data_IF_510353376661
#
_entry.id   IF_510353376661
#
_cell.length_a   1.000
_cell.length_b   1.000
_cell.length_c   1.000
_cell.angle_alpha   90.00
_cell.angle_beta   90.00
_cell.angle_gamma   90.00
#
_symmetry.space_group_name_H-M   'P 1'
#
loop_
_entity.id
_entity.type
_entity.pdbx_description
1 polymer ?
#
# COMPACT_ATOMS: atom_id res chain seq x y z
N UNK A 1 -10.09 27.62 -73.73
CA UNK A 1 -8.78 27.87 -72.93
C UNK A 1 -9.50 27.80 -71.21
N UNK A 2 -9.06 26.94 -71.29
CA UNK A 2 -9.17 26.33 -69.39
C UNK A 2 -8.39 25.68 -69.10
N UNK A 3 -7.28 26.45 -68.26
CA UNK A 3 -6.35 26.31 -67.11
C UNK A 3 -7.10 26.58 -65.55
N UNK A 4 -7.62 26.09 -64.99
CA UNK A 4 -7.39 26.38 -63.66
C UNK A 4 -8.15 25.32 -62.44
N UNK A 5 -8.15 23.67 -62.24
CA UNK A 5 -8.36 22.96 -61.50
C UNK A 5 -7.20 21.77 -60.49
N UNK A 6 -6.27 21.94 -60.83
CA UNK A 6 -5.16 20.94 -60.38
C UNK A 6 -4.32 21.33 -59.24
N UNK A 7 -4.53 22.99 -58.60
CA UNK A 7 -3.83 23.36 -57.66
C UNK A 7 -4.34 22.60 -56.20
N UNK A 8 -5.65 22.61 -56.20
CA UNK A 8 -6.42 23.08 -55.12
C UNK A 8 -6.86 21.43 -54.22
N UNK A 9 -6.42 20.37 -55.49
CA UNK A 9 -6.79 19.22 -54.49
C UNK A 9 -5.05 18.42 -54.13
N UNK A 10 -3.84 18.96 -54.34
CA UNK A 10 -3.07 18.97 -53.79
C UNK A 10 -2.54 19.74 -52.28
N UNK A 11 -3.35 20.37 -51.91
CA UNK A 11 -4.02 20.79 -50.26
C UNK A 11 -3.79 19.85 -49.33
N UNK A 12 -5.37 19.27 -50.21
CA UNK A 12 -6.27 18.68 -49.12
C UNK A 12 -5.40 16.98 -48.55
N UNK A 13 -4.40 16.67 -49.43
CA UNK A 13 -3.52 15.66 -49.12
C UNK A 13 -2.50 15.68 -47.54
N UNK A 14 -2.17 16.93 -48.07
CA UNK A 14 -0.83 17.51 -47.42
C UNK A 14 -1.24 18.08 -45.29
N UNK A 15 -2.80 18.03 -45.69
CA UNK A 15 -3.71 18.45 -44.57
C UNK A 15 -4.23 17.17 -43.09
N UNK A 16 -3.55 16.42 -43.81
CA UNK A 16 -4.33 14.44 -43.68
C UNK A 16 -3.14 13.80 -42.52
N UNK A 17 -1.76 14.12 -42.72
CA UNK A 17 -0.36 13.70 -42.14
C UNK A 17 -0.26 14.43 -41.07
N UNK A 18 -0.86 15.23 -40.43
CA UNK A 18 -0.63 16.09 -38.97
C UNK A 18 -0.97 15.15 -37.77
N UNK A 19 -2.08 14.39 -38.25
CA UNK A 19 -2.39 13.81 -37.18
C UNK A 19 -2.21 12.82 -36.48
N UNK A 20 -1.16 11.75 -36.93
CA UNK A 20 -0.54 10.45 -36.35
C UNK A 20 0.35 10.57 -34.86
N UNK A 21 0.43 11.85 -34.55
CA UNK A 21 1.44 11.70 -33.33
C UNK A 21 1.06 12.52 -32.05
N UNK A 22 0.38 11.84 -31.55
CA UNK A 22 -0.29 11.63 -30.21
C UNK A 22 -0.47 10.57 -29.76
N UNK A 23 0.67 9.52 -30.30
CA UNK A 23 0.73 8.04 -29.47
C UNK A 23 1.50 7.67 -28.64
N UNK A 24 0.86 7.62 -27.30
CA UNK A 24 1.60 7.40 -26.15
C UNK A 24 2.66 6.16 -26.26
N UNK A 25 3.98 6.78 -25.97
CA UNK A 25 4.76 4.93 -26.22
C UNK A 25 4.03 3.75 -25.45
N UNK A 26 3.98 2.69 -25.50
CA UNK A 26 3.46 1.65 -25.25
C UNK A 26 4.73 1.33 -24.04
N UNK A 27 3.80 0.98 -23.28
CA UNK A 27 4.38 0.36 -21.51
C UNK A 27 5.52 -0.55 -22.27
N UNK A 28 6.95 -0.26 -21.62
CA UNK A 28 7.34 -1.74 -21.89
C UNK A 28 7.18 -3.18 -21.79
N UNK A 29 7.10 -4.18 -22.35
CA UNK A 29 7.00 -5.43 -21.84
C UNK A 29 7.39 -5.92 -20.92
N UNK A 30 6.50 -6.61 -20.09
CA UNK A 30 7.60 -7.21 -18.58
C UNK A 30 8.58 -8.32 -19.10
N UNK A 31 9.71 -8.31 -18.13
CA UNK A 31 11.06 -8.81 -18.84
C UNK A 31 11.09 -10.17 -18.40
N UNK A 32 11.09 -11.42 -19.46
CA UNK A 32 10.82 -12.47 -19.04
C UNK A 32 11.54 -12.80 -17.69
N UNK A 33 11.61 -13.85 -17.11
CA UNK A 33 12.14 -14.35 -15.87
C UNK A 33 12.78 -15.73 -16.53
N UNK A 34 12.05 -16.36 -17.44
CA UNK A 34 12.65 -17.60 -17.50
C UNK A 34 11.99 -19.03 -16.75
N UNK A 35 13.09 -19.93 -17.20
CA UNK A 35 12.90 -21.24 -16.70
C UNK A 35 13.76 -20.64 -15.05
N UNK A 36 13.02 -20.79 -14.14
CA UNK A 36 14.01 -21.10 -12.30
C UNK A 36 13.98 -22.26 -11.56
N UNK A 37 15.10 -22.77 -11.26
CA UNK A 37 15.02 -23.90 -10.60
C UNK A 37 14.92 -23.54 -9.13
N UNK A 38 13.65 -24.16 -8.23
CA UNK A 38 13.18 -23.59 -7.36
C UNK A 38 14.75 -24.10 -5.80
N UNK A 39 15.04 -22.74 -5.32
CA UNK A 39 16.13 -23.11 -4.38
C UNK A 39 15.43 -23.36 -2.84
N UNK A 40 14.36 -22.22 -2.75
CA UNK A 40 13.79 -21.88 -1.65
C UNK A 40 12.15 -22.73 -1.49
N UNK A 41 12.11 -23.63 -1.04
CA UNK A 41 10.57 -24.20 -1.41
C UNK A 41 8.93 -23.30 -0.91
N UNK A 42 8.23 -23.51 -1.57
CA UNK A 42 6.60 -22.38 -1.14
C UNK A 42 5.53 -23.80 -1.14
N UNK A 43 5.19 -23.76 0.27
CA UNK A 43 4.06 -24.71 0.08
C UNK A 43 2.80 -23.72 0.46
N UNK A 44 1.84 -24.05 -0.52
CA UNK A 44 0.10 -23.67 0.01
C UNK A 44 0.16 -24.41 1.40
N UNK A 45 -0.51 -23.58 2.27
CA UNK A 45 -0.85 -24.17 3.33
C UNK A 45 -2.33 -23.95 3.52
N UNK A 46 -3.21 -23.21 3.02
CA UNK A 46 -4.83 -22.98 3.09
C UNK A 46 -5.15 -21.77 1.90
N UNK A 47 -6.02 -21.81 1.65
CA UNK A 47 -7.35 -20.87 0.24
C UNK A 47 -8.37 -21.25 0.92
N UNK A 48 -9.00 -19.64 1.13
CA UNK A 48 -10.03 -19.27 1.27
C UNK A 48 -10.86 -18.43 0.46
N UNK A 49 -12.13 -18.89 0.02
CA UNK A 49 -12.31 -17.66 -1.13
C UNK A 49 -13.25 -16.49 -0.39
N UNK A 50 -12.84 -15.54 -0.94
CA UNK A 50 -13.40 -14.34 -0.52
C UNK A 50 -14.71 -13.58 -1.65
N UNK A 51 -15.79 -13.76 -0.96
CA UNK A 51 -16.72 -12.95 -2.17
C UNK A 51 -17.13 -11.54 -1.85
N UNK A 52 -17.02 -11.01 -3.73
CA UNK A 52 -16.45 -9.55 -3.50
C UNK A 52 -15.87 -9.33 -4.41
N UNK A 53 -15.87 -7.65 -4.49
CA UNK A 53 -15.20 -7.15 -5.32
C UNK A 53 -13.50 -6.65 -4.33
N UNK A 54 -12.74 -7.68 -4.65
CA UNK A 54 -11.78 -7.30 -3.65
C UNK A 54 -10.29 -6.36 -3.99
N UNK A 55 -10.76 -5.67 -5.12
CA UNK A 55 -9.85 -4.54 -5.73
C UNK A 55 -9.81 -3.18 -4.99
N UNK A 56 -9.80 -3.01 -3.74
CA UNK A 56 -10.37 -1.99 -2.69
C UNK A 56 -8.60 -1.78 -2.60
N UNK A 57 -7.15 -2.23 -3.02
CA UNK A 57 -5.97 -1.55 -2.69
C UNK A 57 -5.42 -1.66 -1.36
N UNK A 58 -5.96 -2.30 -0.30
CA UNK A 58 -5.80 -2.65 0.67
C UNK A 58 -4.66 -2.94 1.45
N UNK A 59 -4.44 -2.88 2.32
CA UNK A 59 -2.73 -4.08 3.25
C UNK A 59 -4.27 -4.64 4.44
N UNK A 60 -3.48 -5.71 4.80
CA UNK A 60 -4.03 -6.84 5.14
C UNK A 60 -4.06 -6.33 6.93
N UNK A 61 -5.36 -6.58 7.54
CA UNK A 61 -4.59 -6.22 9.03
C UNK A 61 -4.62 -7.29 10.17
N UNK A 62 -3.04 -7.52 10.85
CA UNK A 62 -3.40 -8.67 11.58
C UNK A 62 -3.76 -8.79 12.88
N UNK A 63 -3.82 -9.39 13.84
CA UNK A 63 -3.98 -9.34 15.54
C UNK A 63 -4.31 -10.72 16.14
N UNK A 64 -2.92 -11.06 16.66
CA UNK A 64 -2.99 -12.58 16.81
C UNK A 64 -2.79 -13.32 15.59
N UNK A 65 -3.79 -14.11 15.77
CA UNK A 65 -4.40 -15.43 14.88
C UNK A 65 -5.53 -14.92 14.04
N UNK A 66 -5.65 -13.88 13.69
CA UNK A 66 -6.87 -12.80 13.05
C UNK A 66 -6.12 -12.50 12.35
N UNK A 67 -7.25 -12.15 10.56
CA UNK A 67 -6.72 -11.42 9.57
C UNK A 67 -8.49 -10.80 9.04
N UNK A 68 -8.81 -9.30 9.30
CA UNK A 68 -9.24 -8.79 8.48
C UNK A 68 -8.96 -8.13 7.44
N UNK A 69 -10.46 -8.03 6.79
CA UNK A 69 -10.29 -7.64 5.03
C UNK A 69 -11.66 -6.77 4.94
N UNK A 70 -11.59 -6.64 3.72
CA UNK A 70 -12.83 -5.72 3.05
C UNK A 70 -12.73 -5.98 1.46
N UNK A 71 -14.35 -5.78 0.94
CA UNK A 71 -14.29 -5.92 -0.11
C UNK A 71 -14.93 -4.31 -0.57
N UNK A 72 -14.54 -3.99 -2.08
CA UNK A 72 -15.47 -3.02 -2.53
C UNK A 72 -16.48 -2.63 -2.15
N UNK A 73 -17.41 -3.93 -2.67
CA UNK A 73 -19.06 -3.75 -2.24
C UNK A 73 -19.43 -4.02 -0.91
N UNK A 74 -18.76 -3.66 0.23
CA UNK A 74 -19.03 -3.47 0.99
C UNK A 74 -19.19 -4.60 2.59
N UNK A 75 -18.38 -5.72 1.92
CA UNK A 75 -18.42 -6.90 2.86
C UNK A 75 -17.20 -6.63 3.48
N UNK A 76 -16.84 -6.80 4.82
CA UNK A 76 -16.04 -6.97 5.91
C UNK A 76 -15.62 -8.71 6.39
N UNK A 77 -14.72 -9.25 6.29
CA UNK A 77 -14.69 -10.45 6.82
C UNK A 77 -13.35 -10.68 7.76
N UNK A 78 -13.68 -11.39 9.19
CA UNK A 78 -12.18 -11.90 9.95
C UNK A 78 -12.44 -13.04 9.90
N UNK A 79 -11.16 -13.63 9.40
CA UNK A 79 -10.67 -14.85 8.87
C UNK A 79 -9.26 -15.52 10.07
N UNK A 80 -9.50 -16.64 10.34
CA UNK A 80 -8.25 -17.16 11.11
C UNK A 80 -6.70 -17.25 10.67
N UNK A 81 -5.87 -16.85 10.99
CA UNK A 81 -4.89 -16.87 10.00
C UNK A 81 -4.10 -18.64 10.37
N UNK A 82 -4.36 -19.53 10.64
CA UNK A 82 -3.78 -20.61 10.45
C UNK A 82 -4.57 -22.32 9.46
N UNK A 83 -5.85 -21.42 9.84
CA UNK A 83 -6.58 -21.96 8.80
C UNK A 83 -7.44 -21.69 7.53
N UNK A 84 -7.82 -20.43 7.12
CA UNK A 84 -8.41 -19.53 6.82
C UNK A 84 -9.95 -19.35 6.90
N UNK A 85 -10.28 -20.11 8.62
CA UNK A 85 -11.63 -20.44 8.72
C UNK A 85 -12.38 -18.93 8.90
N UNK A 86 -13.77 -18.12 8.18
CA UNK A 86 -14.12 -17.67 8.45
C UNK A 86 -14.76 -17.57 10.17
N UNK A 87 -14.23 -16.66 11.04
CA UNK A 87 -14.69 -16.50 12.38
C UNK A 87 -15.85 -15.53 12.50
N UNK A 88 -15.87 -14.43 12.01
CA UNK A 88 -17.29 -13.18 11.45
C UNK A 88 -17.02 -12.68 10.22
N UNK A 89 -18.74 -12.57 9.31
CA UNK A 89 -18.50 -11.67 8.40
C UNK A 89 -19.45 -10.76 8.27
N UNK A 90 -19.86 -9.46 7.72
CA UNK A 90 -21.00 -8.34 7.69
C UNK A 90 -20.52 -8.11 6.35
N UNK A 91 -21.99 -7.76 5.92
CA UNK A 91 -22.21 -6.87 4.29
C UNK A 91 -23.14 -5.33 4.98
N UNK A 92 -22.35 -4.15 5.01
CA UNK A 92 -22.71 -3.47 4.78
C UNK A 92 -23.76 -2.58 4.10
N UNK A 93 -23.73 -3.26 2.60
CA UNK A 93 -24.73 -2.77 1.61
C UNK A 93 -24.22 -1.90 1.20
N UNK A 94 -22.99 -1.43 0.98
CA UNK A 94 -22.79 0.41 0.77
C UNK A 94 -20.97 -0.12 0.10
N UNK A 95 -20.62 0.48 -1.04
CA UNK A 95 -19.31 0.60 -0.70
C UNK A 95 -18.36 1.28 0.17
N UNK A 96 -17.11 0.85 -0.09
CA UNK A 96 -15.90 1.19 0.62
C UNK A 96 -14.73 1.58 -0.36
N UNK A 97 -14.25 2.69 0.81
CA UNK A 97 -13.02 3.43 -0.07
C UNK A 97 -11.84 2.63 0.56
N UNK A 98 -11.83 2.01 1.65
CA UNK A 98 -10.38 1.66 2.96
C UNK A 98 -10.65 0.19 2.97
N UNK A 99 -9.68 -0.79 3.11
CA UNK A 99 -9.85 -1.60 3.74
C UNK A 99 -10.19 -2.08 5.00
N UNK A 100 -9.89 -2.45 5.82
CA UNK A 100 -10.13 -2.84 7.03
C UNK A 100 -8.80 -2.46 8.17
N UNK A 101 -9.05 -1.46 9.06
CA UNK A 101 -8.60 -1.50 10.07
C UNK A 101 -8.81 -2.73 11.28
N UNK A 102 -8.02 -3.31 11.78
CA UNK A 102 -8.40 -4.43 13.16
C UNK A 102 -7.23 -4.35 14.17
N UNK A 103 -7.56 -4.52 15.34
CA UNK A 103 -6.80 -4.61 16.72
C UNK A 103 -7.33 -6.10 17.30
N UNK A 104 -8.07 -7.12 16.66
CA UNK A 104 -8.47 -8.47 17.18
C UNK A 104 -9.75 -8.32 17.78
N UNK A 105 -10.44 -7.34 17.87
CA UNK A 105 -11.80 -7.34 18.37
C UNK A 105 -12.91 -6.51 17.59
N UNK A 106 -11.98 -5.14 17.37
CA UNK A 106 -12.61 -4.43 16.59
C UNK A 106 -11.84 -4.30 15.13
N UNK A 107 -13.07 -4.16 13.94
CA UNK A 107 -12.86 -3.47 12.78
C UNK A 107 -13.25 -2.59 12.20
N UNK A 108 -12.97 -1.51 11.40
CA UNK A 108 -13.14 -0.25 11.04
C UNK A 108 -12.76 0.06 9.07
N UNK A 109 -13.46 -0.05 8.56
CA UNK A 109 -13.50 0.84 7.60
C UNK A 109 -14.55 1.73 7.61
N UNK A 110 -13.95 3.01 6.19
CA UNK A 110 -14.67 3.98 5.37
C UNK A 110 -14.98 3.40 4.05
N UNK A 111 -17.00 3.99 4.24
CA UNK A 111 -17.59 3.89 2.95
C UNK A 111 -17.29 5.15 2.01
N UNK A 112 -17.78 4.80 0.63
CA UNK A 112 -17.67 6.03 -0.30
C UNK A 112 -18.39 7.52 0.20
N UNK A 113 -19.63 6.60 0.97
CA UNK A 113 -20.16 8.02 1.29
C UNK A 113 -19.56 8.75 2.35
N UNK A 114 -18.49 8.78 2.85
CA UNK A 114 -17.76 9.36 3.91
C UNK A 114 -18.22 8.91 5.24
N UNK A 115 -18.93 7.47 5.53
CA UNK A 115 -18.94 7.21 7.00
C UNK A 115 -17.97 6.44 7.34
N UNK A 116 -17.55 6.35 8.49
CA UNK A 116 -16.95 5.36 9.15
C UNK A 116 -17.45 4.41 10.04
N UNK A 117 -17.35 3.23 9.68
CA UNK A 117 -18.29 2.00 10.14
C UNK A 117 -17.53 1.42 10.99
N UNK A 118 -17.79 1.08 13.14
CA UNK A 118 -17.06 0.35 13.20
C UNK A 118 -17.44 -0.83 13.34
N UNK A 119 -17.15 -2.13 13.68
CA UNK A 119 -18.11 -3.19 13.89
C UNK A 119 -17.01 -4.43 14.56
N UNK A 120 -17.49 -5.25 15.90
CA UNK A 120 -17.13 -5.98 16.38
C UNK A 120 -18.24 -7.60 16.51
N UNK A 121 -17.81 -8.17 16.22
CA UNK A 121 -18.09 -9.72 15.83
C UNK A 121 -18.95 -10.27 15.08
N UNK A 122 -18.99 -9.03 13.86
CA UNK A 122 -20.27 -9.65 12.85
C UNK A 122 -21.15 -8.60 13.23
N UNK A 123 -21.20 -7.65 13.64
CA UNK A 123 -21.97 -6.45 14.07
C UNK A 123 -21.73 -5.04 13.94
N UNK A 124 -22.59 -4.25 13.76
CA UNK A 124 -21.92 -3.09 13.69
C UNK A 124 -22.42 -2.33 15.16
N UNK A 125 -21.21 -1.85 15.58
CA UNK A 125 -21.50 -1.39 16.96
C UNK A 125 -21.72 -0.16 16.48
N UNK A 126 -21.25 1.08 15.63
CA UNK A 126 -21.55 2.42 14.92
C UNK A 126 -21.67 2.91 14.52
N UNK A 127 -21.57 3.85 13.79
CA UNK A 127 -21.33 5.22 12.25
C UNK A 127 -20.99 6.19 12.65
N UNK A 128 -19.94 6.47 11.96
CA UNK A 128 -19.64 8.79 12.38
C UNK A 128 -19.05 8.59 11.21
N UNK A 129 -20.72 10.11 10.48
CA UNK A 129 -19.69 10.88 9.37
C UNK A 129 -18.61 11.52 9.45
N UNK A 130 -17.75 11.54 8.63
CA UNK A 130 -16.86 12.54 8.26
C UNK A 130 -17.26 13.57 7.13
N UNK A 131 -15.92 14.85 7.76
CA UNK A 131 -15.96 15.53 6.97
C UNK A 131 -15.74 15.42 5.67
N UNK A 132 -14.41 14.22 4.99
CA UNK A 132 -13.98 14.20 3.72
C UNK A 132 -14.00 12.97 3.66
N UNK A 133 -13.22 12.39 2.44
CA UNK A 133 -13.11 10.83 2.03
C UNK A 133 -11.53 10.49 2.63
N UNK A 134 -11.45 9.18 2.98
CA UNK A 134 -10.53 8.40 3.47
C UNK A 134 -9.95 7.65 2.38
N UNK A 135 -8.87 7.40 2.13
CA UNK A 135 -7.90 6.00 1.17
C UNK A 135 -7.31 5.09 2.05
N UNK A 136 -7.29 5.73 3.45
CA UNK A 136 -6.55 4.85 4.04
C UNK A 136 -6.76 4.37 4.97
N UNK A 137 -6.16 3.21 5.28
CA UNK A 137 -7.08 2.15 6.18
C UNK A 137 -7.16 2.61 7.48
N UNK A 138 -8.39 2.66 8.49
CA UNK A 138 -8.68 3.33 9.79
C UNK A 138 -7.64 2.54 10.16
N UNK A 139 -6.64 2.97 11.91
CA UNK A 139 -6.12 2.60 12.28
C UNK A 139 -6.71 2.30 13.69
N UNK A 140 -6.77 0.81 14.14
CA UNK A 140 -7.91 0.53 15.51
C UNK A 140 -6.53 0.48 16.60
N UNK A 141 -6.29 0.79 17.39
CA UNK A 141 -5.13 1.05 18.46
C UNK A 141 -5.72 1.73 19.96
N UNK A 142 -5.34 1.12 20.83
CA UNK A 142 -4.99 1.32 22.15
C UNK A 142 -6.44 2.04 22.48
N UNK A 143 -7.85 1.40 22.25
CA UNK A 143 -9.26 1.73 22.48
C UNK A 143 -9.75 3.20 21.44
N UNK A 144 -9.09 3.03 20.67
CA UNK A 144 -9.47 4.19 19.91
C UNK A 144 -9.51 3.93 17.95
N UNK A 145 -10.16 4.66 17.06
CA UNK A 145 -9.76 4.74 16.02
C UNK A 145 -9.48 5.89 15.14
N UNK A 146 -8.66 5.64 14.95
CA UNK A 146 -7.95 6.93 13.84
C UNK A 146 -8.22 6.56 12.41
N UNK A 147 -9.14 7.57 11.84
CA UNK A 147 -9.11 7.96 10.64
C UNK A 147 -8.18 9.05 9.86
N UNK A 148 -7.46 9.33 8.86
CA UNK A 148 -6.86 9.86 7.89
C UNK A 148 -7.68 10.82 6.74
N UNK A 149 -8.01 11.74 6.33
CA UNK A 149 -8.48 12.42 5.36
C UNK A 149 -8.15 12.87 4.60
N UNK A 150 -8.74 13.30 3.00
CA UNK A 150 -8.21 13.64 1.89
C UNK A 150 -7.98 14.55 2.25
N UNK A 151 -8.64 15.85 3.16
CA UNK A 151 -8.53 17.32 3.60
C UNK A 151 -7.09 17.22 4.39
N UNK A 152 -6.40 16.25 4.70
CA UNK A 152 -5.47 16.30 5.38
C UNK A 152 -5.31 16.51 7.21
N UNK A 153 -7.12 16.46 7.56
CA UNK A 153 -6.92 15.67 8.50
C UNK A 153 -7.31 14.71 9.10
N UNK A 154 -6.76 14.55 11.01
CA UNK A 154 -6.68 12.98 11.13
C UNK A 154 -7.71 13.44 12.71
N UNK A 155 -8.23 11.91 12.83
CA UNK A 155 -9.44 12.18 13.84
C UNK A 155 -9.35 11.53 14.18
N UNK A 156 -9.55 10.86 15.70
CA UNK A 156 -9.76 10.15 17.14
C UNK A 156 -10.99 9.88 17.48
N UNK A 157 -11.37 8.47 17.52
CA UNK A 157 -12.81 7.74 17.94
C UNK A 157 -12.83 7.07 19.46
N UNK A 158 -13.46 7.39 20.07
CA UNK A 158 -13.16 6.36 21.28
C UNK A 158 -14.07 4.68 20.53
N UNK A 159 -13.03 3.68 20.56
CA UNK A 159 -12.98 2.87 19.82
C UNK A 159 -14.88 1.96 20.13
N UNK A 160 -15.39 1.88 21.38
CA UNK A 160 -16.57 1.79 22.07
C UNK A 160 -17.43 2.11 21.96
N UNK A 161 -17.76 3.43 21.88
CA UNK A 161 -19.18 4.34 21.99
C UNK A 161 -18.71 5.46 20.19
N UNK A 162 -17.82 5.61 19.95
CA UNK A 162 -18.04 6.39 18.57
C UNK A 162 -17.73 7.55 18.83
N UNK A 163 -17.66 8.42 19.76
CA UNK A 163 -17.44 9.66 20.51
C UNK A 163 -15.93 10.27 19.88
N UNK A 164 -16.36 11.33 18.85
CA UNK A 164 -14.99 11.87 18.64
C UNK A 164 -13.94 12.60 19.43
N UNK A 165 -13.02 11.62 19.62
CA UNK A 165 -11.95 12.31 20.59
C UNK A 165 -11.49 13.59 20.42
N UNK A 166 -11.00 13.77 19.67
CA UNK A 166 -10.36 15.33 18.93
C UNK A 166 -10.30 15.42 17.08
N UNK A 167 -10.02 16.42 16.63
CA UNK A 167 -9.79 15.80 15.34
C UNK A 167 -8.53 17.33 14.90
N UNK A 168 -7.34 16.99 14.63
CA UNK A 168 -6.38 17.86 14.08
C UNK A 168 -6.62 17.70 12.74
N UNK A 169 -6.37 18.99 12.20
CA UNK A 169 -6.79 19.66 11.12
C UNK A 169 -5.32 20.44 10.44
N UNK A 170 -4.61 19.65 9.28
CA UNK A 170 -3.24 20.81 8.46
C UNK A 170 -3.64 21.35 7.63
N UNK A 171 -3.26 22.22 7.32
CA UNK A 171 -2.80 23.14 5.84
C UNK A 171 -2.17 22.32 4.97
N UNK A 172 -3.22 22.09 3.68
CA UNK A 172 -1.90 21.22 2.94
C UNK A 172 -2.44 21.21 1.12
N UNK A 173 -1.74 20.69 0.63
CA UNK A 173 -2.43 21.17 -0.65
C UNK A 173 -3.67 19.80 -0.92
N UNK A 174 -4.25 21.00 -2.32
CA UNK A 174 -5.71 20.00 -2.41
C UNK A 174 -5.91 18.14 -2.99
N UNK A 175 -4.47 17.87 -3.28
CA UNK A 175 -4.14 16.85 -4.32
C UNK A 175 -3.92 15.69 -3.10
N UNK A 176 -4.63 14.56 -3.24
CA UNK A 176 -4.00 13.53 -2.86
C UNK A 176 -4.01 12.61 -3.55
N UNK A 177 -3.26 11.10 -2.88
CA UNK A 177 -3.28 9.86 -3.52
C UNK A 177 -4.29 8.97 -3.30
N UNK A 178 -5.14 8.55 -4.20
CA UNK A 178 -6.24 8.19 -3.50
C UNK A 178 -5.65 6.39 -3.81
N UNK A 179 -4.98 6.21 -2.71
CA UNK A 179 -4.08 4.77 -2.14
C UNK A 179 -3.75 4.71 -0.72
N UNK A 180 -3.53 3.60 0.08
CA UNK A 180 -3.80 3.51 1.27
C UNK A 180 -1.94 3.97 1.69
N UNK A 181 -1.86 5.02 2.60
CA UNK A 181 -1.23 6.00 3.19
C UNK A 181 -0.53 5.52 4.42
N UNK A 182 0.30 6.37 4.94
CA UNK A 182 0.95 5.86 6.42
C UNK A 182 0.15 5.98 7.40
N UNK A 183 -0.32 5.51 7.99
CA UNK A 183 -1.30 5.75 9.04
C UNK A 183 -0.95 4.36 10.38
N UNK A 184 -0.05 4.36 11.29
CA UNK A 184 0.44 3.32 12.26
C UNK A 184 0.65 3.55 13.28
N UNK A 185 0.51 2.77 14.59
CA UNK A 185 0.90 2.85 16.09
C UNK A 185 1.80 3.27 16.04
N UNK A 186 3.08 3.41 16.66
CA UNK A 186 4.73 3.43 17.64
C UNK A 186 4.41 3.96 19.17
N UNK A 187 4.53 2.61 20.17
CA UNK A 187 4.34 3.15 21.46
C UNK A 187 3.51 4.35 21.39
N UNK A 188 3.60 5.52 22.43
CA UNK A 188 2.30 5.98 22.73
C UNK A 188 2.15 7.29 21.77
N UNK A 189 2.29 6.82 20.01
CA UNK A 189 2.41 7.94 19.30
C UNK A 189 1.22 7.09 17.85
N UNK A 190 0.48 8.10 17.07
CA UNK A 190 0.51 7.99 16.46
C UNK A 190 0.58 8.69 14.92
N UNK A 191 1.60 7.73 14.51
CA UNK A 191 2.79 8.35 13.22
C UNK A 191 1.33 7.87 11.92
N UNK A 192 1.34 9.76 11.10
CA UNK A 192 0.68 10.09 10.18
C UNK A 192 1.81 10.54 9.10
N UNK A 193 1.33 10.00 7.61
CA UNK A 193 2.06 10.61 6.46
C UNK A 193 0.93 11.88 5.67
N UNK A 194 1.90 12.83 5.91
CA UNK A 194 1.10 13.77 5.28
C UNK A 194 2.12 14.95 4.04
N UNK A 195 1.61 14.33 2.95
CA UNK A 195 1.96 15.16 2.38
C UNK A 195 3.18 15.37 2.15
N UNK A 196 3.88 14.19 2.06
CA UNK A 196 5.62 13.93 1.83
C UNK A 196 6.09 14.07 3.82
N UNK A 197 5.66 14.35 4.30
CA UNK A 197 6.08 14.57 5.99
C UNK A 197 5.46 13.72 6.48
N UNK A 198 6.13 12.67 7.43
CA UNK A 198 5.42 11.88 8.73
C UNK A 198 5.77 12.74 10.04
N UNK A 199 4.18 12.74 10.55
CA UNK A 199 3.77 13.02 11.96
C UNK A 199 4.15 11.97 12.60
N UNK A 200 4.11 12.09 14.00
CA UNK A 200 4.20 12.01 15.34
C UNK A 200 3.00 12.90 16.18
N UNK A 201 1.62 12.21 16.18
CA UNK A 201 0.89 12.54 17.22
C UNK A 201 0.40 12.29 18.49
N UNK A 202 0.04 13.09 19.29
CA UNK A 202 -0.34 12.43 20.86
C UNK A 202 -1.54 11.55 20.43
N UNK A 203 -2.10 10.54 20.98
CA UNK A 203 -3.13 9.67 20.69
C UNK A 203 -3.77 10.10 21.35
N UNK A 204 -4.13 10.92 22.54
CA UNK A 204 -5.25 11.14 23.44
C UNK A 204 -5.91 12.64 23.39
N UNK A 205 -5.10 13.17 22.50
CA UNK A 205 -5.91 15.10 21.85
C UNK A 205 -5.22 15.49 20.18
N UNK A 206 -4.64 14.43 20.03
CA UNK A 206 -4.07 14.89 18.57
C UNK A 206 -2.87 16.39 18.41
N UNK A 207 -2.99 16.24 19.66
CA UNK A 207 -1.38 17.65 19.92
C UNK A 207 0.21 17.05 18.73
N UNK A 208 0.66 17.21 17.80
CA UNK A 208 1.81 17.67 17.27
C UNK A 208 3.14 17.45 18.07
N UNK A 209 4.01 16.20 18.34
CA UNK A 209 4.68 15.85 18.76
C UNK A 209 6.06 15.73 18.07
N UNK A 210 6.00 15.63 16.88
CA UNK A 210 7.12 16.15 15.75
C UNK A 210 6.71 15.73 14.57
N UNK A 211 7.53 16.74 13.55
CA UNK A 211 7.06 16.54 12.00
C UNK A 211 8.59 16.25 11.14
N UNK A 212 8.46 15.34 10.48
CA UNK A 212 9.54 15.05 9.76
C UNK A 212 9.48 15.16 7.96
N UNK A 213 10.18 16.24 7.32
CA UNK A 213 10.26 16.21 5.97
C UNK A 213 10.63 14.84 5.36
N UNK A 214 10.23 13.74 4.58
CA UNK A 214 10.32 13.24 4.17
C UNK A 214 10.78 12.70 2.58
N UNK A 215 9.72 14.11 1.95
CA UNK A 215 10.10 14.54 0.42
C UNK A 215 9.70 15.82 0.57
N UNK A 216 10.59 16.85 -0.23
CA UNK A 216 10.21 17.94 -0.81
C UNK A 216 9.04 17.83 -2.28
N UNK A 217 8.28 18.26 -2.26
CA UNK A 217 7.67 18.46 -3.09
C UNK A 217 8.20 19.58 -4.60
N UNK A 218 8.26 18.81 -5.65
CA UNK A 218 8.89 19.11 -7.17
C UNK A 218 8.26 19.52 -7.79
N UNK A 219 7.98 20.30 -8.76
CA UNK A 219 7.57 20.71 -10.17
C UNK A 219 6.62 21.96 -10.04
N UNK A 220 5.95 22.13 -11.40
CA UNK A 220 4.97 23.50 -11.55
C UNK A 220 3.55 23.04 -11.27
N UNK A 221 3.03 22.20 -11.60
CA UNK A 221 1.87 21.58 -11.01
C UNK A 221 1.60 20.85 -10.28
N UNK A 222 0.42 20.74 -9.68
CA UNK A 222 -0.15 19.90 -8.44
C UNK A 222 0.26 18.46 -8.58
N UNK A 223 0.66 17.72 -9.95
CA UNK A 223 0.47 16.50 -9.93
C UNK A 223 2.17 16.06 -10.04
N UNK A 224 3.06 16.99 -10.01
CA UNK A 224 4.04 16.73 -10.21
C UNK A 224 5.12 16.97 -8.66
N UNK A 225 4.29 17.63 -7.95
CA UNK A 225 4.18 18.05 -6.61
C UNK A 225 3.86 17.16 -5.70
N UNK A 226 2.98 16.08 -6.18
CA UNK A 226 2.40 14.82 -5.31
C UNK A 226 3.30 13.86 -4.54
N UNK A 227 3.91 13.82 -3.23
CA UNK A 227 4.41 13.23 -2.96
C UNK A 227 4.05 12.27 -1.46
N UNK A 228 2.92 12.45 -1.44
CA UNK A 228 2.33 11.61 -0.31
C UNK A 228 3.06 9.68 -0.09
N UNK A 229 2.96 9.84 1.17
CA UNK A 229 3.68 8.74 2.05
C UNK A 229 2.71 7.72 1.87
N UNK A 230 3.39 6.44 1.49
CA UNK A 230 2.38 5.34 0.95
C UNK A 230 2.55 4.18 1.97
N UNK A 231 2.21 3.16 2.19
CA UNK A 231 2.03 2.02 3.08
C UNK A 231 2.67 0.86 1.98
N UNK A 232 3.49 -0.01 2.81
CA UNK A 232 3.28 -0.01 4.06
C UNK A 232 4.36 0.80 4.54
N UNK A 233 4.75 1.04 5.62
CA UNK A 233 5.86 1.77 6.51
C UNK A 233 6.68 0.27 6.82
N UNK A 234 7.62 0.00 6.82
CA UNK A 234 8.74 -0.54 7.66
C UNK A 234 9.35 -0.55 8.79
N UNK A 235 8.67 -1.26 10.16
CA UNK A 235 8.99 -0.75 11.53
C UNK A 235 10.29 -1.84 12.46
N UNK A 236 11.39 -1.51 13.12
CA UNK A 236 12.35 -2.45 13.48
C UNK A 236 12.83 -1.08 14.31
N UNK A 237 12.11 -1.61 15.62
CA UNK A 237 12.96 -1.46 17.26
C UNK A 237 11.80 0.28 16.90
N UNK A 238 13.12 1.17 17.02
CA UNK A 238 12.85 2.78 17.03
C UNK A 238 12.91 3.30 15.35
N UNK A 239 13.26 2.48 14.63
CA UNK A 239 13.24 2.58 13.34
C UNK A 239 12.19 2.78 12.39
N UNK A 240 11.76 3.57 12.10
CA UNK A 240 10.76 3.47 10.80
C UNK A 240 11.19 4.53 9.40
N UNK A 241 10.72 3.15 8.80
CA UNK A 241 10.98 3.30 7.13
C UNK A 241 9.90 3.75 6.39
N UNK A 242 9.96 5.13 5.70
CA UNK A 242 8.66 5.33 4.73
C UNK A 242 9.08 5.32 3.31
N UNK A 243 8.38 5.15 2.28
CA UNK A 243 8.51 5.74 0.88
C UNK A 243 7.30 6.74 0.61
N UNK A 244 7.83 8.03 0.05
CA UNK A 244 7.26 9.13 -0.73
C UNK A 244 7.06 8.37 -1.79
N UNK A 245 5.89 8.61 -2.80
CA UNK A 245 5.38 8.09 -3.95
C UNK A 245 6.08 8.79 -5.29
N UNK A 246 6.92 8.30 -6.09
CA UNK A 246 8.10 8.67 -6.60
C UNK A 246 8.82 9.59 -6.47
N UNK A 247 9.49 9.71 -5.41
CA UNK A 247 10.01 10.46 -5.02
C UNK A 247 11.19 9.97 -4.41
N UNK A 248 11.31 9.66 -2.74
CA UNK A 248 11.87 9.22 -2.24
C UNK A 248 11.58 8.21 -1.36
N UNK A 249 12.43 7.33 -0.87
CA UNK A 249 12.86 6.59 0.40
C UNK A 249 13.33 6.73 1.74
N UNK A 250 13.36 7.04 2.71
CA UNK A 250 13.56 7.67 4.00
C UNK A 250 13.73 6.89 5.36
N UNK A 251 14.41 6.85 6.24
CA UNK A 251 14.19 6.16 7.39
C UNK A 251 14.26 7.54 8.87
N UNK A 252 13.76 7.11 9.76
CA UNK A 252 13.62 8.34 10.74
C UNK A 252 13.85 6.75 12.66
N UNK A 253 14.55 7.97 13.61
CA UNK A 253 14.33 7.85 14.83
C UNK A 253 12.94 7.81 15.26
N UNK A 254 12.08 7.09 15.46
CA UNK A 254 10.60 7.65 15.92
C UNK A 254 11.05 8.06 17.11
N UNK A 255 11.41 7.15 18.12
CA UNK A 255 11.68 7.74 18.99
C UNK A 255 12.11 9.05 19.59
N UNK A 256 13.00 9.62 19.12
CA UNK A 256 13.30 10.93 18.97
C UNK A 256 12.86 12.01 18.08
N UNK A 257 12.36 11.50 17.36
CA UNK A 257 11.23 12.55 16.40
C UNK A 257 13.03 13.18 15.27
N UNK A 258 13.70 12.02 15.18
CA UNK A 258 14.89 12.24 14.30
C UNK A 258 14.87 11.74 12.51
N UNK A 259 15.05 12.68 11.93
CA UNK A 259 15.82 12.15 10.66
C UNK A 259 17.05 11.31 10.58
N UNK A 260 16.97 10.34 9.75
CA UNK A 260 18.22 9.92 9.68
C UNK A 260 19.16 10.05 8.62
N UNK A 261 17.96 9.81 7.46
CA UNK A 261 18.23 9.70 5.86
C UNK A 261 17.26 9.55 4.90
N UNK A 262 17.61 10.13 3.62
CA UNK A 262 16.68 10.11 3.01
C UNK A 262 16.89 9.88 1.91
N UNK A 263 16.52 8.67 0.74
CA UNK A 263 17.65 8.77 -1.09
C UNK A 263 16.05 8.68 -1.81
N UNK A 264 16.88 9.12 -3.44
CA UNK A 264 15.91 8.97 -4.18
C UNK A 264 15.55 7.87 -4.57
N UNK A 265 14.50 7.83 -4.83
CA UNK A 265 13.57 6.35 -5.23
C UNK A 265 12.36 6.33 -5.82
N UNK A 266 12.30 5.79 -7.15
CA UNK A 266 11.21 6.59 -7.89
C UNK A 266 9.91 5.13 -8.12
N UNK A 267 9.55 4.47 -6.54
CA UNK A 267 8.80 3.44 -6.33
C UNK A 267 7.22 4.00 -5.87
N UNK A 268 6.18 3.40 -6.08
CA UNK A 268 4.89 3.90 -5.55
C UNK A 268 4.40 3.22 -4.83
N UNK A 269 5.08 1.78 -4.12
CA UNK A 269 4.36 0.86 -3.25
C UNK A 269 5.76 1.12 -2.10
N UNK A 270 5.09 0.74 -0.92
CA UNK A 270 5.62 0.70 0.18
C UNK A 270 6.88 -0.07 0.33
N UNK A 271 7.27 -0.50 1.70
CA UNK A 271 8.52 -0.21 1.74
C UNK A 271 8.73 -2.04 2.87
N UNK A 272 9.50 -2.64 3.16
CA UNK A 272 9.76 -3.72 4.42
C UNK A 272 11.44 -3.96 4.76
N UNK A 273 11.68 -4.14 5.11
CA UNK A 273 12.97 -5.13 5.82
C UNK A 273 13.18 -5.98 7.11
N UNK A 274 14.65 -6.16 7.85
CA UNK A 274 14.58 -6.58 8.77
C UNK A 274 15.56 -5.09 9.43
N UNK A 275 16.22 -5.81 10.55
CA UNK A 275 17.21 -4.56 11.39
C UNK A 275 18.56 -4.19 10.47
N UNK A 276 18.69 -4.59 9.53
CA UNK A 276 20.21 -4.13 8.48
C UNK A 276 19.72 -3.53 7.79
N UNK A 277 18.42 -4.42 7.10
CA UNK A 277 18.47 -4.01 5.23
C UNK A 277 16.62 -3.59 4.98
N UNK A 278 16.56 -2.62 4.36
CA UNK A 278 15.62 -1.86 4.02
C UNK A 278 15.18 -2.26 2.55
N UNK A 279 13.91 -3.00 1.98
CA UNK A 279 13.58 -3.66 0.60
C UNK A 279 12.83 -2.92 0.15
N UNK A 280 12.64 -2.23 -1.40
CA UNK A 280 11.20 -1.28 -1.98
C UNK A 280 11.65 -1.99 -3.85
N UNK A 281 10.49 -1.57 -3.94
CA UNK A 281 10.16 -1.83 -5.58
C UNK A 281 10.01 -0.42 -6.25
N UNK A 282 10.94 -0.62 -7.38
CA UNK A 282 10.53 0.83 -8.05
C UNK A 282 9.86 0.99 -9.65
N UNK A 283 9.58 2.10 -9.60
CA UNK A 283 8.08 2.02 -11.10
C UNK A 283 8.67 1.13 -11.90
N UNK A 284 9.79 1.28 -12.23
CA UNK A 284 10.01 0.36 -13.35
C UNK A 284 10.13 -1.42 -13.07
N UNK A 285 10.13 -1.89 -11.63
CA UNK A 285 10.05 -2.96 -11.31
C UNK A 285 11.13 -3.32 -11.00
N UNK A 286 12.53 -2.74 -10.77
CA UNK A 286 13.59 -2.83 -9.70
C UNK A 286 13.56 -3.13 -8.83
N UNK A 287 13.99 -3.97 -7.83
CA UNK A 287 13.88 -4.21 -6.38
C UNK A 287 15.29 -4.19 -5.89
N UNK A 288 15.21 -3.09 -4.91
CA UNK A 288 16.30 -1.96 -4.64
C UNK A 288 16.01 -2.50 -3.00
N UNK A 289 17.39 -3.03 -2.75
CA UNK A 289 18.08 -2.86 -0.56
C UNK A 289 18.89 -1.70 -0.65
N UNK A 290 18.13 -0.87 0.78
CA UNK A 290 19.45 -0.23 1.25
C UNK A 290 19.86 -0.52 2.59
N UNK A 291 20.59 -0.31 3.12
CA UNK A 291 21.19 -0.08 4.09
C UNK A 291 20.36 0.68 5.42
N UNK A 292 19.59 -0.19 6.39
CA UNK A 292 18.74 0.49 7.16
C UNK A 292 19.28 1.93 7.81
N UNK A 293 20.37 1.88 8.33
CA UNK A 293 20.75 2.61 9.22
C UNK A 293 21.76 3.73 8.39
N UNK A 294 21.91 4.04 7.40
CA UNK A 294 22.58 4.69 6.48
C UNK A 294 22.02 4.90 5.12
N UNK A 295 21.45 3.89 4.57
CA UNK A 295 20.78 4.45 3.23
C UNK A 295 21.63 4.01 2.17
N UNK A 296 22.71 3.82 2.38
CA UNK A 296 23.40 3.13 1.29
C UNK A 296 23.19 2.50 0.62
N UNK A 297 22.87 2.07 -0.35
CA UNK A 297 22.46 0.74 -1.62
C UNK A 297 23.45 -0.16 -1.35
N UNK A 298 22.75 -1.63 -0.97
CA UNK A 298 23.09 -2.93 -0.86
C UNK A 298 23.59 -3.37 -1.80
N UNK A 299 22.14 -3.82 -2.78
CA UNK A 299 22.05 -4.25 -3.95
C UNK A 299 20.78 -3.71 -5.05
N UNK A 300 20.58 -4.38 -6.06
CA UNK A 300 19.70 -4.29 -7.09
C UNK A 300 19.45 -5.31 -7.71
N UNK A 301 18.34 -5.63 -8.17
CA UNK A 301 17.86 -6.74 -9.02
C UNK A 301 16.74 -5.88 -10.05
N UNK A 302 16.92 -6.28 -11.28
CA UNK A 302 16.72 -6.08 -12.41
C UNK A 302 15.28 -7.42 -13.25
N UNK A 303 15.74 -8.04 -12.53
CA UNK A 303 15.09 -9.28 -12.96
C UNK A 303 13.27 -9.53 -13.05
N UNK A 304 12.89 -8.38 -12.63
CA UNK A 304 11.54 -8.36 -12.74
C UNK A 304 10.92 -7.40 -12.96
N UNK A 305 11.37 -6.28 -14.11
CA UNK A 305 11.80 -4.77 -14.99
C UNK A 305 9.94 -5.19 -15.49
N UNK A 306 9.32 -3.94 -15.43
CA UNK A 306 8.51 -3.63 -16.24
C UNK A 306 7.23 -4.89 -15.90
N UNK A 307 7.02 -5.32 -14.64
CA UNK A 307 5.71 -6.14 -13.82
C UNK A 307 4.97 -5.49 -12.93
N UNK A 308 4.90 -4.16 -12.60
CA UNK A 308 4.25 -3.91 -11.73
C UNK A 308 3.90 -4.45 -10.59
N UNK A 309 5.10 -4.47 -9.74
CA UNK A 309 5.17 -5.64 -8.23
C UNK A 309 4.77 -4.52 -7.13
N UNK A 310 4.46 -5.43 -6.43
CA UNK A 310 3.78 -4.93 -4.75
C UNK A 310 4.60 -4.83 -4.07
N UNK A 311 4.48 -4.05 -3.12
CA UNK A 311 5.53 -4.06 -1.76
C UNK A 311 5.92 -4.88 -1.21
N UNK A 312 6.94 -4.92 -1.32
CA UNK A 312 8.54 -6.40 -0.89
C UNK A 312 7.38 -6.35 0.55
N UNK A 313 7.56 -7.76 0.88
CA UNK A 313 7.65 -8.62 2.19
C UNK A 313 9.18 -9.15 2.62
N UNK A 314 9.72 -8.58 3.58
CA UNK A 314 10.76 -9.20 4.24
C UNK A 314 10.71 -10.67 5.19
N UNK A 315 11.24 -11.62 4.78
CA UNK A 315 10.77 -12.66 5.78
C UNK A 315 12.18 -13.28 5.99
N UNK A 316 12.59 -14.20 6.92
CA UNK A 316 13.55 -14.62 7.48
C UNK A 316 14.37 -15.86 6.41
N UNK A 317 13.22 -15.99 5.33
CA UNK A 317 13.84 -17.27 4.25
C UNK A 317 13.78 -16.56 3.07
N UNK A 318 13.40 -15.48 2.58
CA UNK A 318 13.37 -14.60 1.28
C UNK A 318 12.65 -13.50 1.43
N UNK A 319 12.89 -12.76 0.54
CA UNK A 319 11.77 -11.55 0.20
C UNK A 319 10.79 -12.11 -1.14
N UNK A 320 9.58 -11.76 0.13
CA UNK A 320 8.52 -11.87 -0.94
C UNK A 320 7.64 -10.81 -2.02
N UNK A 321 7.75 -10.94 -3.37
CA UNK A 321 6.72 -9.98 -4.07
C UNK A 321 5.96 -10.61 -5.11
N UNK A 322 5.00 -9.80 -5.32
CA UNK A 322 3.69 -10.25 -6.20
C UNK A 322 3.82 -9.12 -7.16
N UNK A 323 3.68 -9.78 -8.78
CA UNK A 323 3.29 -9.05 -10.18
C UNK A 323 1.96 -8.56 -10.52
N UNK A 324 1.50 -7.90 -11.11
CA UNK A 324 0.09 -7.79 -11.61
C UNK A 324 -0.28 -8.89 -12.50
N UNK A 325 0.40 -9.88 -12.86
CA UNK A 325 0.02 -11.08 -13.57
C UNK A 325 0.06 -12.29 -12.40
N UNK A 326 0.15 -11.97 -11.05
CA UNK A 326 -0.34 -12.92 -10.03
C UNK A 326 0.64 -14.23 -10.11
N UNK A 327 1.98 -13.94 -10.46
CA UNK A 327 3.03 -14.32 -10.21
C UNK A 327 3.35 -13.73 -8.71
N UNK A 328 4.10 -14.65 -8.04
CA UNK A 328 4.71 -14.43 -6.49
C UNK A 328 6.50 -14.77 -6.83
N UNK A 329 7.20 -13.76 -6.49
CA UNK A 329 8.30 -14.39 -6.91
C UNK A 329 9.23 -13.93 -5.15
N UNK A 330 9.84 -15.06 -4.84
CA UNK A 330 11.52 -14.69 -3.84
C UNK A 330 12.15 -14.97 -4.26
N UNK A 331 13.07 -13.59 -3.63
CA UNK A 331 14.44 -13.33 -3.94
C UNK A 331 15.19 -13.48 -2.58
N UNK A 332 16.22 -13.59 -2.85
CA UNK A 332 17.20 -13.73 -1.52
C UNK A 332 17.06 -12.35 -0.63
N UNK A 333 17.38 -12.42 0.05
CA UNK A 333 17.84 -11.07 1.03
C UNK A 333 18.82 -10.79 1.20
N UNK A 334 20.67 -11.63 0.82
CA UNK A 334 21.73 -10.89 0.57
C UNK A 334 21.92 -10.16 -0.77
N UNK A 335 21.45 -10.43 -2.06
CA UNK A 335 21.99 -10.43 -2.82
C UNK A 335 21.07 -9.82 -4.11
N UNK A 336 19.29 -10.33 -4.02
CA UNK A 336 18.31 -10.24 -4.52
C UNK A 336 18.02 -11.00 -5.64
N UNK A 337 18.45 -12.11 -6.02
CA UNK A 337 18.59 -13.21 -6.57
C UNK A 337 17.44 -14.10 -6.13
N UNK A 338 16.78 -14.42 -7.69
CA UNK A 338 15.53 -15.35 -7.74
C UNK A 338 15.37 -16.50 -7.37
N UNK A 339 15.41 -16.83 -5.68
CA UNK A 339 15.18 -18.10 -5.65
C UNK A 339 13.97 -18.86 -5.87
N UNK A 340 13.18 -18.41 -6.13
CA UNK A 340 11.72 -19.28 -6.54
C UNK A 340 10.64 -18.17 -7.43
N UNK A 341 9.49 -19.18 -8.22
CA UNK A 341 8.53 -18.05 -8.53
C UNK A 341 7.48 -19.54 -8.49
N UNK A 342 6.05 -18.57 -8.52
CA UNK A 342 5.06 -19.49 -8.01
C UNK A 342 3.81 -18.83 -8.79
N UNK A 343 2.80 -19.72 -9.57
CA UNK A 343 1.67 -19.00 -10.17
C UNK A 343 0.16 -18.94 -9.35
N UNK A 344 -0.05 -18.29 -8.65
CA UNK A 344 -1.47 -18.03 -7.78
C UNK A 344 -2.78 -18.52 -8.89
N UNK A 345 -2.63 -18.56 -10.08
CA UNK A 345 -4.06 -18.27 -10.66
C UNK A 345 -4.74 -17.44 -11.10
N UNK A 346 -4.27 -16.37 -10.75
CA UNK A 346 -5.12 -14.61 -10.80
C UNK A 346 -4.26 -14.04 -11.49
N UNK A 347 -4.52 -12.80 -12.01
CA UNK A 347 -4.18 -11.72 -12.82
C UNK A 347 -3.81 -10.62 -11.94
N UNK A 348 -3.58 -10.99 -10.71
CA UNK A 348 -2.56 -10.05 -10.10
C UNK A 348 -3.28 -10.03 -8.09
N UNK A 349 -2.64 -8.90 -7.50
CA UNK A 349 -2.92 -8.78 -6.24
C UNK A 349 -4.17 -7.52 -5.45
N UNK A 350 -4.83 -8.15 -4.62
CA UNK A 350 -5.61 -6.90 -4.29
C UNK A 350 -4.93 -6.45 -3.02
N UNK A 351 -3.80 -6.95 -2.18
CA UNK A 351 -3.01 -6.62 -1.28
C UNK A 351 -1.90 -6.86 -1.39
N UNK A 352 -0.62 -6.34 -0.69
CA UNK A 352 0.64 -7.24 -1.25
C UNK A 352 0.60 -8.47 0.18
N UNK A 353 1.54 -8.85 0.13
CA UNK A 353 2.26 -10.22 1.12
C UNK A 353 2.14 -9.82 2.55
N UNK A 354 1.59 -9.96 3.23
CA UNK A 354 1.66 -9.82 4.49
C UNK A 354 1.62 -11.13 5.48
N UNK A 355 2.77 -11.32 6.21
CA UNK A 355 3.67 -11.60 7.34
C UNK A 355 2.53 -12.56 8.34
N UNK A 356 2.39 -13.69 8.46
CA UNK A 356 1.65 -14.93 9.85
C UNK A 356 2.83 -14.83 10.58
N UNK A 357 2.23 -15.07 11.67
CA UNK A 357 2.78 -15.35 12.97
C UNK A 357 3.96 -16.51 13.07
N UNK A 358 3.65 -17.50 12.27
CA UNK A 358 3.92 -18.72 12.08
C UNK A 358 5.27 -18.73 11.14
N UNK A 359 5.48 -17.55 10.92
CA UNK A 359 6.83 -17.37 9.75
C UNK A 359 6.28 -17.31 8.38
N UNK A 360 4.95 -18.07 7.80
CA UNK A 360 4.53 -17.91 6.58
C UNK A 360 3.90 -16.49 6.07
N UNK A 361 3.43 -16.14 5.51
CA UNK A 361 2.63 -15.02 4.89
C UNK A 361 1.18 -15.38 3.86
N UNK A 362 0.47 -14.63 3.93
CA UNK A 362 -1.17 -14.62 2.98
C UNK A 362 -1.22 -13.41 2.18
N UNK A 363 -1.82 -13.63 1.03
CA UNK A 363 -2.30 -12.93 0.12
C UNK A 363 -3.11 -12.75 -0.29
N UNK A 364 -4.18 -11.58 -1.01
CA UNK A 364 -5.49 -11.33 -1.21
C UNK A 364 -5.05 -11.58 -2.97
N UNK A 365 -5.87 -12.01 -3.54
CA UNK A 365 -5.50 -11.96 -4.90
C UNK A 365 -6.80 -11.17 -5.99
N UNK A 366 -6.78 -10.38 -7.01
CA UNK A 366 -7.96 -9.45 -7.57
C UNK A 366 -9.27 -10.67 -8.09
N UNK A 367 -8.86 -11.79 -7.70
CA UNK A 367 -10.13 -13.06 -8.04
C UNK A 367 -10.61 -13.45 -6.79
N UNK A 368 -10.40 -12.59 -6.01
CA UNK A 368 -10.93 -13.01 -4.42
C UNK A 368 -10.64 -14.36 -3.87
N UNK A 369 -9.21 -14.93 -3.82
CA UNK A 369 -8.42 -15.60 -3.52
C UNK A 369 -7.53 -15.37 -2.22
N UNK A 370 -7.77 -15.76 -0.74
CA UNK A 370 -7.10 -15.73 -0.12
C UNK A 370 -6.13 -16.99 0.32
N UNK A 371 -5.19 -16.70 0.16
CA UNK A 371 -3.70 -17.66 0.02
C UNK A 371 -3.11 -17.58 1.28
N UNK A 372 -2.90 -18.83 2.18
CA UNK A 372 -1.38 -18.84 2.80
C UNK A 372 -0.74 -19.72 2.58
N UNK A 373 0.91 -18.86 2.63
CA UNK A 373 1.56 -19.78 1.82
C UNK A 373 3.14 -20.12 3.43
N UNK A 374 3.46 -20.94 3.13
CA UNK A 374 5.04 -21.43 4.07
C UNK A 374 5.89 -21.02 3.45
N UNK A 375 7.39 -20.66 3.75
CA UNK A 375 8.88 -20.77 3.69
C UNK A 375 9.35 -21.93 4.56
N UNK A 376 9.38 -23.10 4.39
CA UNK A 376 9.83 -23.94 5.14
C UNK A 376 11.37 -24.15 5.32
#
# INVERSE_FOLDING_TARGET
>A
MSLSNTASKLWVCLALWGLAACGSSPKPAPQSVGEVKPVQAVELQWKHAVSGDTRLGQTLSLAQDRLALATKDGRVSVVNTRNGETHWKVDLKTNLNTGAGFDGKFAAVVTTGNELVVMNDGSVVWRSRLTAQSFTNPLVAGERVFVMLADRSVMAFDQATGQRLWTQVRPGEGLVLKQNGVLTAFRNNVLVGLGGKLAALDPDNGVLRWELPMATPRGINDLERLVDLVASASRVNNLVCVRAFQAQVGCVDAARGALLWTRAANGAQGVDGDSSTLVGTEANGVVRAWNRSTGERVWDTERLKYRELTTPLWTSKGIVVGDASGWLYILSTQDGQLLNKIKTGSDGFASPPTALADGGFVVLTRNGSLLAYQLP
#
